data_IF_938038371855
#
_entry.id   IF_938038371855
#
_cell.length_a   1.000
_cell.length_b   1.000
_cell.length_c   1.000
_cell.angle_alpha   90.00
_cell.angle_beta   90.00
_cell.angle_gamma   90.00
#
_symmetry.space_group_name_H-M   'P 1'
#
loop_
_entity.id
_entity.type
_entity.pdbx_description
1 polymer ?
#
# COMPACT_ATOMS: atom_id res chain seq x y z
N UNK A 1 -5.40 6.05 -8.32
CA UNK A 1 -5.76 8.02 -8.10
C UNK A 1 -5.01 8.56 -7.35
N UNK A 2 -4.46 9.71 -8.08
CA UNK A 2 -2.91 10.06 -7.52
C UNK A 2 -3.23 11.30 -6.58
N UNK A 3 -3.16 11.52 -5.68
CA UNK A 3 -3.72 12.42 -4.73
C UNK A 3 -2.33 13.52 -4.35
N UNK A 4 -2.63 15.09 -5.00
CA UNK A 4 -1.53 15.62 -4.84
C UNK A 4 -1.56 16.38 -3.01
N UNK A 5 -0.63 16.57 -2.66
CA UNK A 5 -0.43 17.10 -1.08
C UNK A 5 0.54 18.55 -1.16
N UNK A 6 0.42 19.45 0.12
CA UNK A 6 1.36 20.51 0.11
C UNK A 6 1.20 20.52 1.69
N UNK A 7 2.67 21.03 2.20
CA UNK A 7 2.93 21.17 3.47
C UNK A 7 3.71 22.46 3.76
N UNK A 8 3.60 23.11 4.78
CA UNK A 8 4.26 24.30 5.39
C UNK A 8 5.67 23.96 6.25
N UNK A 9 6.49 23.81 5.97
CA UNK A 9 7.94 23.34 6.69
C UNK A 9 8.18 24.41 7.59
N UNK A 10 8.41 24.15 8.69
CA UNK A 10 9.49 25.45 9.45
C UNK A 10 10.91 24.81 10.11
N UNK A 11 11.69 25.45 9.45
CA UNK A 11 13.19 25.05 9.85
C UNK A 11 13.64 26.43 10.67
N UNK A 12 14.12 25.85 12.49
CA UNK A 12 14.50 26.85 13.35
C UNK A 12 15.76 26.22 14.23
N UNK A 13 16.62 27.22 13.75
CA UNK A 13 17.79 26.39 14.68
C UNK A 13 19.41 27.34 13.91
N UNK A 14 19.87 26.46 13.95
CA UNK A 14 21.70 26.63 13.36
C UNK A 14 21.95 25.64 12.85
N UNK A 15 22.88 25.62 11.39
CA UNK A 15 23.77 24.78 10.95
C UNK A 15 25.41 25.19 10.71
N UNK A 16 26.38 23.54 10.86
CA UNK A 16 27.32 24.09 10.39
C UNK A 16 27.42 23.92 9.32
N UNK A 17 28.94 24.27 9.00
CA UNK A 17 29.31 23.84 6.96
C UNK A 17 30.95 23.79 7.70
N UNK A 18 31.19 23.18 6.79
CA UNK A 18 32.67 22.85 7.09
C UNK A 18 33.56 23.96 5.17
N UNK A 19 34.27 25.03 5.49
CA UNK A 19 35.15 25.41 4.56
C UNK A 19 36.33 24.47 4.12
N UNK A 20 36.77 24.61 2.76
CA UNK A 20 38.10 23.51 2.44
C UNK A 20 39.07 24.95 2.58
N UNK A 21 38.71 25.61 2.66
CA UNK A 21 39.87 27.21 3.00
C UNK A 21 39.47 27.52 4.23
N UNK A 22 40.56 28.09 5.21
CA UNK A 22 39.65 29.09 6.62
C UNK A 22 40.09 30.12 6.10
N UNK A 23 38.92 30.70 7.05
CA UNK A 23 38.00 31.79 7.26
C UNK A 23 39.03 32.31 8.53
N UNK A 24 39.57 33.65 8.62
CA UNK A 24 39.74 33.51 9.84
C UNK A 24 40.53 32.77 10.88
N UNK A 25 41.03 31.52 10.44
CA UNK A 25 41.72 30.64 10.77
C UNK A 25 40.80 29.71 11.17
N UNK A 26 40.00 29.47 10.71
CA UNK A 26 38.80 28.71 11.31
C UNK A 26 37.90 27.84 9.32
N UNK A 27 37.90 26.75 9.89
CA UNK A 27 37.22 25.38 8.91
C UNK A 27 35.98 25.47 9.08
N UNK A 28 35.42 25.51 10.64
CA UNK A 28 33.83 24.88 10.89
C UNK A 28 33.45 26.52 10.95
N UNK A 29 31.89 26.58 10.69
CA UNK A 29 31.49 27.58 10.47
C UNK A 29 30.19 27.63 11.03
N UNK A 30 29.37 28.38 11.77
CA UNK A 30 27.66 28.27 12.05
C UNK A 30 27.03 29.47 11.89
N UNK A 31 26.16 29.09 10.48
CA UNK A 31 25.01 30.25 9.98
C UNK A 31 23.32 30.06 11.18
N UNK A 32 23.14 30.90 10.94
CA UNK A 32 21.31 30.93 11.39
C UNK A 32 20.67 30.27 9.96
N UNK A 33 19.47 29.56 10.41
CA UNK A 33 18.98 29.22 9.51
C UNK A 33 18.38 29.27 8.28
N UNK A 34 17.90 31.44 8.43
CA UNK A 34 17.47 32.28 7.99
C UNK A 34 18.39 32.45 6.97
N UNK A 35 20.03 32.56 6.65
CA UNK A 35 21.11 32.54 6.10
C UNK A 35 21.20 31.65 5.27
N UNK A 36 20.01 30.93 4.93
CA UNK A 36 20.00 29.89 3.99
C UNK A 36 18.94 30.89 2.85
N UNK A 37 18.29 31.99 3.20
CA UNK A 37 17.49 32.53 2.03
C UNK A 37 18.26 33.43 1.52
N UNK A 38 19.31 33.39 2.12
CA UNK A 38 20.62 34.29 0.62
C UNK A 38 20.57 33.50 -0.51
N UNK A 39 20.52 32.53 -0.41
CA UNK A 39 20.58 31.32 -1.49
C UNK A 39 19.45 30.40 -2.20
N UNK A 40 18.21 30.44 -0.95
CA UNK A 40 17.20 30.11 -2.23
C UNK A 40 16.23 30.88 -1.65
N UNK A 41 15.53 31.59 -2.88
CA UNK A 41 14.70 32.25 -2.92
C UNK A 41 13.13 31.73 -2.73
N UNK A 42 13.07 30.83 -2.56
CA UNK A 42 12.05 29.71 -2.25
C UNK A 42 11.31 30.23 -0.55
N UNK A 43 12.79 30.50 0.05
CA UNK A 43 12.49 30.44 1.53
C UNK A 43 11.69 31.41 1.79
N UNK A 44 11.17 31.95 2.95
CA UNK A 44 10.45 33.17 3.35
C UNK A 44 11.48 33.18 4.85
N UNK A 45 11.71 34.14 5.20
CA UNK A 45 12.29 34.23 6.60
C UNK A 45 11.39 35.24 7.34
N UNK A 46 10.77 33.97 8.88
CA UNK A 46 9.86 34.39 9.64
C UNK A 46 11.01 35.28 10.75
N UNK A 47 12.09 35.16 10.90
CA UNK A 47 12.83 35.57 11.96
C UNK A 47 14.69 35.31 11.68
N UNK A 48 15.16 35.75 12.83
CA UNK A 48 16.60 35.66 12.43
C UNK A 48 17.23 33.88 12.53
N UNK A 49 16.41 33.37 13.38
CA UNK A 49 16.91 31.84 12.81
C UNK A 49 15.51 30.77 12.58
N UNK A 50 14.73 31.56 11.58
CA UNK A 50 13.70 30.47 11.54
C UNK A 50 13.28 30.96 9.88
N UNK A 51 13.21 30.12 9.07
CA UNK A 51 12.66 29.73 7.69
C UNK A 51 11.66 28.78 7.15
N UNK A 52 10.55 29.32 6.54
CA UNK A 52 9.26 28.55 5.81
C UNK A 52 9.22 28.39 4.91
N UNK A 53 9.35 26.77 3.94
CA UNK A 53 8.80 27.06 2.92
C UNK A 53 7.88 25.74 2.25
N UNK A 54 7.02 25.96 1.37
CA UNK A 54 6.00 25.12 0.92
C UNK A 54 6.92 23.85 0.19
N UNK A 55 6.60 22.85 1.04
CA UNK A 55 6.95 21.34 0.22
C UNK A 55 5.65 20.62 -0.70
N UNK A 56 5.67 20.44 -1.86
CA UNK A 56 4.55 19.42 -2.18
C UNK A 56 4.64 18.55 -2.83
N UNK A 57 3.84 17.18 -3.25
CA UNK A 57 4.04 16.08 -3.49
C UNK A 57 3.14 14.84 -3.91
N UNK A 58 3.25 14.35 -4.46
CA UNK A 58 2.06 13.36 -4.93
C UNK A 58 1.75 11.81 -4.15
N UNK A 59 0.52 11.40 -3.62
CA UNK A 59 0.44 10.13 -3.30
C UNK A 59 0.12 9.39 -4.42
N UNK A 60 0.61 8.43 -4.49
CA UNK A 60 0.39 7.36 -5.54
C UNK A 60 -0.32 5.99 -4.68
N UNK A 61 -1.97 5.88 -4.86
CA UNK A 61 -2.75 4.84 -4.02
C UNK A 61 -2.73 3.91 -5.24
N UNK A 62 -1.91 2.70 -4.90
CA UNK A 62 -2.21 1.14 -5.27
C UNK A 62 -3.51 0.82 -4.70
N UNK A 63 -4.61 0.75 -5.42
CA UNK A 63 -5.75 0.05 -5.14
C UNK A 63 -5.68 -1.27 -5.08
N UNK A 64 -5.73 -1.96 -4.24
CA UNK A 64 -5.51 -3.79 -4.86
C UNK A 64 -7.21 -3.82 -5.05
N UNK A 65 -7.29 -4.89 -6.00
CA UNK A 65 -8.73 -5.18 -6.36
C UNK A 65 -9.63 -6.25 -5.81
N UNK A 66 -10.50 -5.01 -5.23
CA UNK A 66 -11.76 -6.14 -4.35
C UNK A 66 -12.12 -7.71 -4.82
N UNK A 67 -11.85 -9.01 -4.92
CA UNK A 67 -12.00 -10.34 -5.42
C UNK A 67 -13.26 -10.56 -5.10
N UNK A 68 -14.13 -10.62 -5.82
CA UNK A 68 -15.57 -11.23 -5.92
C UNK A 68 -15.81 -12.82 -5.68
N UNK A 69 -16.43 -13.38 -5.19
CA UNK A 69 -16.23 -15.06 -5.17
C UNK A 69 -18.13 -14.97 -5.30
N UNK A 70 -18.61 -15.19 -6.32
CA UNK A 70 -19.92 -15.62 -6.70
C UNK A 70 -20.10 -17.01 -7.00
N UNK A 71 -21.05 -17.42 -5.62
CA UNK A 71 -21.32 -18.92 -5.47
C UNK A 71 -22.93 -19.05 -6.21
N UNK A 72 -22.79 -19.87 -7.00
CA UNK A 72 -24.65 -20.30 -7.69
C UNK A 72 -25.10 -21.78 -6.99
N UNK A 73 -26.17 -21.62 -6.10
CA UNK A 73 -26.68 -22.88 -5.77
C UNK A 73 -27.16 -23.58 -7.23
N UNK A 74 -26.28 -25.13 -7.43
CA UNK A 74 -26.84 -25.54 -8.36
C UNK A 74 -28.16 -26.01 -7.90
N UNK A 75 -29.44 -26.01 -8.57
CA UNK A 75 -31.28 -26.37 -8.84
C UNK A 75 -30.38 -27.51 -8.53
N UNK A 76 -31.39 -28.09 -7.06
CA UNK A 76 -31.53 -29.65 -6.58
C UNK A 76 -31.42 -30.26 -8.00
N UNK A 77 -31.12 -31.56 -8.52
CA UNK A 77 -30.90 -32.67 -9.04
C UNK A 77 -32.38 -33.27 -8.46
N UNK A 78 -33.40 -33.18 -9.39
CA UNK A 78 -34.74 -33.84 -9.10
C UNK A 78 -33.88 -35.52 -9.28
N UNK A 79 -34.01 -36.04 -8.60
CA UNK A 79 -33.17 -37.55 -8.01
C UNK A 79 -34.41 -38.48 -8.58
N UNK A 80 -33.55 -38.73 -10.14
CA UNK A 80 -34.67 -39.16 -10.70
C UNK A 80 -34.73 -40.81 -10.29
N UNK A 81 -36.09 -40.85 -9.48
CA UNK A 81 -36.84 -42.41 -9.05
C UNK A 81 -36.03 -43.63 -9.69
N UNK A 82 -35.34 -44.53 -9.52
CA UNK A 82 -34.79 -46.02 -10.20
C UNK A 82 -36.55 -46.78 -10.12
N UNK A 83 -36.63 -46.70 -12.10
CA UNK A 83 -37.46 -47.74 -12.23
C UNK A 83 -36.86 -49.01 -12.75
N UNK A 84 -36.27 -49.67 -11.39
CA UNK A 84 -35.80 -51.03 -11.98
C UNK A 84 -36.64 -51.94 -11.05
N UNK A 85 -37.39 -53.22 -12.14
CA UNK A 85 -38.11 -53.50 -11.50
C UNK A 85 -36.97 -54.69 -11.71
N UNK A 86 -37.07 -55.95 -10.54
CA UNK A 86 -36.46 -56.79 -10.62
C UNK A 86 -37.42 -58.27 -10.73
N UNK A 87 -37.08 -58.92 -12.14
CA UNK A 87 -37.86 -60.14 -12.26
C UNK A 87 -37.26 -60.99 -11.32
N UNK A 88 -38.64 -61.73 -11.16
CA UNK A 88 -38.04 -62.71 -10.52
C UNK A 88 -37.27 -63.96 -10.59
N UNK A 89 -36.68 -64.56 -9.75
CA UNK A 89 -35.40 -65.66 -10.08
C UNK A 89 -36.50 -66.99 -10.18
N UNK A 90 -36.16 -67.90 -11.28
CA UNK A 90 -37.02 -69.18 -11.52
C UNK A 90 -36.03 -69.68 -10.11
N UNK A 91 -37.40 -70.63 -9.54
CA UNK A 91 -36.75 -71.69 -8.64
C UNK A 91 -36.38 -72.61 -9.51
N UNK A 92 -34.88 -73.32 -9.00
CA UNK A 92 -34.41 -75.16 -10.05
C UNK A 92 -34.46 -75.36 -8.90
N UNK A 93 -35.03 -76.78 -8.67
CA UNK A 93 -35.01 -77.91 -7.45
C UNK A 93 -33.56 -78.64 -7.62
N UNK A 94 -32.38 -78.98 -7.03
CA UNK A 94 -31.58 -79.99 -7.25
C UNK A 94 -31.81 -81.07 -7.33
N UNK A 95 -31.23 -81.65 -7.93
CA UNK A 95 -31.50 -83.13 -8.10
C UNK A 95 -30.84 -84.18 -6.79
N UNK A 96 -31.84 -85.10 -6.53
CA UNK A 96 -31.75 -85.82 -5.27
C UNK A 96 -30.02 -86.49 -4.97
N UNK A 97 -30.13 -86.97 -3.40
CA UNK A 97 -28.48 -87.66 -3.51
C UNK A 97 -28.75 -88.74 -3.65
N UNK A 98 -27.94 -89.48 -3.99
CA UNK A 98 -28.28 -91.16 -3.60
C UNK A 98 -26.88 -91.94 -2.94
#
# INVERSE_FOLDING_TARGET
MDFPWTAIVTVRGWFAFWLDRRVNGHHLWFGPASALALIDNNLTVVDSLTVTFEASGVFRNIATHDSRVFVYELRRFERAKPTTTRRPKAFITPPPLQ
#
